data_IF_538127771993
#
_entry.id   IF_538127771993
#
_cell.length_a   1.000
_cell.length_b   1.000
_cell.length_c   1.000
_cell.angle_alpha   90.00
_cell.angle_beta   90.00
_cell.angle_gamma   90.00
#
_symmetry.space_group_name_H-M   'P 1'
#
loop_
_entity.id
_entity.type
_entity.pdbx_description
1 polymer ?
#
# COMPACT_ATOMS: atom_id res chain seq x y z
N UNK A 1 3.97 -12.44 2.59
CA UNK A 1 2.51 -11.55 3.15
C UNK A 1 1.63 -11.73 2.17
N UNK A 2 -0.10 -12.55 2.89
CA UNK A 2 -0.59 -12.41 2.22
C UNK A 2 -1.59 -11.27 2.24
N UNK A 3 -2.17 -10.69 1.00
CA UNK A 3 -2.46 -9.21 0.10
C UNK A 3 -3.89 -9.73 0.29
N UNK A 4 -4.54 -8.29 0.53
CA UNK A 4 -5.96 -8.46 0.90
C UNK A 4 -6.67 -8.47 -0.81
N UNK A 5 -7.65 -9.52 -0.88
CA UNK A 5 -8.28 -9.20 -2.14
C UNK A 5 -9.38 -8.34 -2.37
N UNK A 6 -9.48 -7.46 -1.28
CA UNK A 6 -10.38 -6.31 -1.88
C UNK A 6 -9.58 -5.25 -1.54
N UNK A 7 -9.86 -3.97 -2.19
CA UNK A 7 -9.48 -2.31 -2.24
C UNK A 7 -9.96 -1.90 -0.54
N UNK A 8 -11.20 -2.25 -0.10
CA UNK A 8 -11.60 -1.27 1.22
C UNK A 8 -10.87 -2.52 2.19
N UNK A 9 -10.63 -3.72 2.52
CA UNK A 9 -9.84 -4.55 3.16
C UNK A 9 -8.08 -3.84 2.84
N UNK A 10 -8.06 -3.36 1.83
CA UNK A 10 -6.72 -2.79 2.02
C UNK A 10 -6.22 -1.48 2.25
N UNK A 11 -7.34 -0.60 2.24
CA UNK A 11 -7.43 0.61 2.91
C UNK A 11 -8.05 0.64 4.60
N UNK A 12 -8.41 -0.57 4.58
CA UNK A 12 -8.61 -0.81 6.71
C UNK A 12 -7.37 -1.00 7.18
N UNK A 13 -6.79 -2.16 6.22
CA UNK A 13 -5.03 -1.97 7.29
C UNK A 13 -4.50 -1.40 6.62
N UNK A 14 -4.11 -0.18 5.87
CA UNK A 14 -3.05 0.85 5.56
C UNK A 14 -3.56 1.77 6.93
N UNK A 15 -5.15 2.01 7.35
CA UNK A 15 -5.13 2.84 8.03
C UNK A 15 -4.92 2.39 9.53
N UNK A 16 -5.71 1.36 9.64
CA UNK A 16 -4.53 0.16 11.13
C UNK A 16 -3.07 0.29 11.64
N UNK A 17 -2.21 0.01 10.09
CA UNK A 17 -0.80 0.12 10.15
C UNK A 17 -0.25 1.47 10.19
N UNK A 18 -0.84 2.22 9.85
CA UNK A 18 -0.65 3.54 10.17
C UNK A 18 -0.51 4.27 11.49
N UNK A 19 -1.72 3.81 12.02
CA UNK A 19 -2.10 4.09 13.54
C UNK A 19 -1.31 3.44 14.20
N UNK A 20 -1.13 2.47 14.22
CA UNK A 20 0.38 1.87 14.76
C UNK A 20 1.06 1.96 15.06
N UNK A 21 2.13 2.40 13.49
CA UNK A 21 3.14 3.24 13.16
C UNK A 21 3.23 4.36 14.37
N UNK A 22 1.90 5.74 14.30
CA UNK A 22 2.09 6.44 15.22
C UNK A 22 2.40 6.31 16.49
N UNK A 23 1.25 5.25 17.36
CA UNK A 23 1.93 4.65 18.25
C UNK A 23 2.64 4.74 18.83
N UNK A 24 3.94 3.82 18.10
CA UNK A 24 5.38 3.06 18.41
C UNK A 24 5.93 4.64 18.09
N UNK A 25 5.51 5.38 17.39
CA UNK A 25 6.74 6.42 16.65
C UNK A 25 6.75 7.77 18.00
N UNK A 26 5.58 7.79 18.80
CA UNK A 26 5.20 8.56 19.71
C UNK A 26 6.06 7.82 21.30
N UNK A 27 5.74 6.48 21.31
CA UNK A 27 6.60 5.92 22.61
C UNK A 27 7.85 5.70 22.30
N UNK A 28 8.42 5.97 21.01
CA UNK A 28 9.86 5.82 21.03
C UNK A 28 10.30 7.62 21.51
N UNK A 29 9.64 8.65 20.26
CA UNK A 29 9.79 10.25 21.21
C UNK A 29 9.46 10.17 22.58
N UNK A 30 8.56 9.77 22.93
CA UNK A 30 8.34 9.91 24.39
C UNK A 30 9.83 9.74 25.16
N UNK A 31 10.77 9.65 25.09
CA UNK A 31 11.89 9.01 25.81
C UNK A 31 12.00 8.56 26.94
N UNK A 32 10.77 7.77 27.43
CA UNK A 32 10.55 7.01 28.44
C UNK A 32 11.01 5.98 28.52
N UNK A 33 11.77 5.04 27.48
CA UNK A 33 12.26 4.33 26.88
C UNK A 33 13.52 4.64 26.48
N UNK A 34 14.59 3.88 27.21
CA UNK A 34 15.98 3.58 26.92
C UNK A 34 16.63 3.67 25.58
N UNK A 35 17.13 4.11 24.77
CA UNK A 35 17.55 3.93 23.34
C UNK A 35 18.32 2.57 23.25
N UNK A 36 19.67 1.93 23.97
CA UNK A 36 20.15 0.99 24.32
C UNK A 36 19.29 -0.02 24.30
N UNK A 37 18.26 -0.05 24.97
CA UNK A 37 17.34 -1.05 25.88
C UNK A 37 16.84 -2.40 24.56
N UNK A 38 16.92 -3.54 25.02
CA UNK A 38 16.04 -4.42 23.85
C UNK A 38 14.58 -3.64 23.73
N UNK A 39 14.05 -3.19 24.37
CA UNK A 39 12.73 -2.90 23.89
C UNK A 39 12.38 -1.74 23.39
N UNK A 40 13.62 -0.95 23.34
CA UNK A 40 13.54 0.19 21.75
C UNK A 40 13.99 -0.19 20.96
N UNK A 41 14.71 -1.65 20.68
CA UNK A 41 14.98 -2.29 19.67
C UNK A 41 14.14 -3.17 18.87
N UNK A 42 13.13 -3.49 19.93
CA UNK A 42 11.70 -4.23 19.63
C UNK A 42 10.97 -3.10 18.86
N UNK A 43 10.91 -2.14 19.33
CA UNK A 43 9.81 -0.53 19.02
C UNK A 43 10.60 -0.37 17.58
N UNK A 44 11.76 -0.16 17.52
CA UNK A 44 12.23 -0.32 15.96
C UNK A 44 11.98 -0.73 15.02
N UNK A 45 12.34 -1.95 15.61
CA UNK A 45 12.42 -3.50 14.38
C UNK A 45 10.91 -3.54 13.75
N UNK A 46 9.77 -3.13 14.76
CA UNK A 46 8.35 -3.24 14.80
C UNK A 46 7.90 -2.11 13.54
N UNK A 47 8.33 -1.03 13.94
CA UNK A 47 8.52 0.27 13.07
C UNK A 47 9.08 0.23 11.67
N UNK A 48 9.99 -0.88 11.43
CA UNK A 48 10.29 -1.06 10.30
C UNK A 48 9.89 -2.52 9.89
N UNK A 49 9.08 -2.86 10.22
CA UNK A 49 7.89 -3.63 9.65
C UNK A 49 6.74 -3.51 9.28
N UNK A 50 6.04 -2.65 9.78
CA UNK A 50 5.39 -1.48 9.74
C UNK A 50 5.59 -0.80 8.40
N UNK A 51 6.58 -0.42 8.24
CA UNK A 51 7.18 0.16 7.31
C UNK A 51 6.92 -0.57 5.39
N UNK A 52 7.65 -1.91 5.90
CA UNK A 52 7.22 -2.73 5.00
C UNK A 52 6.38 -2.88 4.72
N UNK A 53 5.69 -3.43 5.23
CA UNK A 53 4.01 -3.80 4.79
C UNK A 53 3.17 -2.35 4.62
N UNK A 54 3.14 -1.10 5.12
CA UNK A 54 2.70 0.25 4.49
C UNK A 54 2.70 0.28 3.30
N UNK A 55 4.45 -0.08 2.90
CA UNK A 55 4.76 0.19 1.24
C UNK A 55 3.79 -1.10 0.30
N UNK A 56 4.00 -2.44 0.87
CA UNK A 56 3.36 -3.62 -0.27
C UNK A 56 2.39 -2.96 0.02
N UNK A 57 1.40 -2.76 1.01
CA UNK A 57 -0.10 -2.64 0.62
C UNK A 57 -0.46 -1.12 -0.03
N UNK A 58 0.46 -0.48 0.04
CA UNK A 58 0.34 0.91 -0.85
C UNK A 58 0.53 0.29 -2.59
N UNK A 59 1.47 -0.46 -2.67
CA UNK A 59 1.30 -0.80 -4.00
C UNK A 59 0.48 -1.67 -4.82
N UNK A 60 0.07 -2.88 -3.75
CA UNK A 60 -1.46 -3.59 -4.17
C UNK A 60 -2.53 -2.30 -4.03
N UNK A 61 -2.18 -1.38 -3.36
CA UNK A 61 -3.83 -0.57 -3.65
C UNK A 61 -3.66 0.07 -5.25
N UNK A 62 -2.64 0.59 -5.28
CA UNK A 62 -2.37 1.02 -6.93
C UNK A 62 -2.99 0.10 -7.80
N UNK A 63 -2.16 -1.80 -7.71
CA UNK A 63 -2.74 -2.66 -8.53
C UNK A 63 -4.06 -2.89 -8.90
N UNK A 64 -4.55 -2.82 -7.50
CA UNK A 64 -6.94 -3.55 -7.23
C UNK A 64 -7.09 -2.17 -8.12
N UNK A 65 -6.74 -1.10 -7.46
CA UNK A 65 -7.45 0.46 -8.59
C UNK A 65 -6.77 0.35 -10.23
N UNK A 66 -5.60 0.05 -10.30
CA UNK A 66 -4.88 -0.32 -11.87
C UNK A 66 -6.47 -1.34 -12.56
N UNK A 67 -6.44 -2.68 -11.67
CA UNK A 67 -7.02 -3.52 -12.30
C UNK A 67 -7.99 -2.92 -12.38
N UNK A 68 -9.04 -2.63 -11.27
CA UNK A 68 -10.56 -2.47 -11.54
C UNK A 68 -10.82 -1.16 -12.74
N UNK A 69 -9.51 -0.10 -13.23
CA UNK A 69 -9.61 0.79 -14.06
C UNK A 69 -9.12 0.75 -15.45
N UNK A 70 -8.95 -0.79 -15.94
CA UNK A 70 -9.20 -1.25 -17.15
C UNK A 70 -10.58 -1.41 -17.73
N UNK A 71 -11.26 -0.23 -18.66
CA UNK A 71 -12.14 -0.40 -19.42
C UNK A 71 -11.43 -1.91 -20.16
N UNK A 72 -11.71 -2.99 -20.59
CA UNK A 72 -11.45 -3.46 -21.59
C UNK A 72 -11.84 -2.67 -22.42
N UNK A 73 -11.11 -1.94 -23.09
CA UNK A 73 -11.32 -1.57 -24.72
C UNK A 73 -11.00 -2.74 -25.79
N UNK A 74 -11.20 -3.55 -26.17
CA UNK A 74 -11.10 -4.37 -27.47
C UNK A 74 -10.91 -2.86 -28.41
N UNK A 75 -9.36 -2.98 -28.34
CA UNK A 75 -8.88 -2.20 -29.77
C UNK A 75 -9.98 -2.71 -30.76
N UNK A 76 -10.96 -2.49 -31.41
CA UNK A 76 -11.91 -3.16 -32.51
C UNK A 76 -10.80 -3.19 -33.54
N UNK A 77 -10.12 -4.15 -34.09
CA UNK A 77 -9.39 -3.86 -35.11
C UNK A 77 -9.97 -3.44 -36.36
N UNK A 78 -11.57 -3.50 -36.48
CA UNK A 78 -12.07 -3.22 -37.80
C UNK A 78 -12.95 -1.84 -37.90
N UNK A 79 -12.00 -0.38 -37.42
CA UNK A 79 -12.64 0.51 -37.89
C UNK A 79 -11.26 1.83 -37.92
N UNK A 80 -10.43 1.50 -39.12
CA UNK A 80 -9.51 2.25 -39.45
C UNK A 80 -9.36 1.91 -40.63
N UNK A 81 -10.94 1.75 -41.60
CA UNK A 81 -11.19 2.23 -42.89
C UNK A 81 -11.04 3.91 -43.53
N UNK A 82 -10.09 4.05 -43.43
CA UNK A 82 -10.07 4.98 -44.00
C UNK A 82 -10.42 5.19 -45.75
N UNK A 83 -11.27 5.30 -46.18
CA UNK A 83 -11.33 4.79 -47.40
C UNK A 83 -10.66 6.33 -48.23
N UNK A 84 -9.77 6.37 -49.20
CA UNK A 84 -8.87 6.70 -50.02
C UNK A 84 -9.94 7.27 -51.42
N UNK A 85 -10.91 8.21 -51.10
CA UNK A 85 -11.43 8.85 -52.28
C UNK A 85 -10.36 9.36 -53.36
N UNK A 86 -10.32 8.82 -54.43
CA UNK A 86 -10.20 9.32 -56.05
C UNK A 86 -8.68 9.99 -55.93
#
# INVERSE_FOLDING_TARGET
MQLPDSLDETKRLIKANREEFRIIEAKLISGKIHPRSPKWRRLEQRKAKLFDHLQGLATHEMELVRLKRIPFSPLDPRQVQVPIAR
#
